data_IF_389875095538
#
_entry.id   IF_389875095538
#
_cell.length_a   1.000
_cell.length_b   1.000
_cell.length_c   1.000
_cell.angle_alpha   90.00
_cell.angle_beta   90.00
_cell.angle_gamma   90.00
#
_symmetry.space_group_name_H-M   'P 1'
#
loop_
_entity.id
_entity.type
_entity.pdbx_description
1 polymer ?
#
# COMPACT_ATOMS: atom_id res chain seq x y z
N UNK A 1 5.87 -15.30 -13.55
CA UNK A 1 5.53 -14.84 -12.18
C UNK A 1 5.69 -13.12 -12.99
N UNK A 2 4.63 -12.83 -14.13
CA UNK A 2 4.32 -11.69 -15.20
C UNK A 2 3.08 -11.44 -14.90
N UNK A 3 2.68 -10.89 -13.89
CA UNK A 3 1.47 -10.34 -13.43
C UNK A 3 1.42 -9.00 -13.86
N UNK A 4 0.93 -9.18 -15.32
CA UNK A 4 1.06 -7.60 -15.48
C UNK A 4 1.56 -5.90 -14.91
N UNK A 5 2.90 -5.87 -15.23
CA UNK A 5 3.94 -5.50 -14.81
C UNK A 5 3.76 -3.73 -15.41
N UNK A 6 3.11 -3.14 -15.85
CA UNK A 6 3.28 -1.60 -16.52
C UNK A 6 2.56 -0.78 -16.30
N UNK A 7 1.80 -0.44 -14.80
CA UNK A 7 1.45 0.53 -14.39
C UNK A 7 1.35 0.35 -12.59
N UNK A 8 1.40 -0.56 -11.84
CA UNK A 8 1.67 -0.45 -10.48
C UNK A 8 2.78 0.18 -9.49
N UNK A 9 2.42 0.63 -8.93
CA UNK A 9 3.38 1.28 -7.98
C UNK A 9 3.41 0.75 -6.65
N UNK A 10 4.42 -0.59 -6.24
CA UNK A 10 4.23 -0.97 -5.28
C UNK A 10 4.58 -0.07 -3.80
N UNK A 11 3.32 0.05 -3.12
CA UNK A 11 3.70 1.11 -1.97
C UNK A 11 4.06 0.39 -0.51
N UNK A 12 3.51 -0.85 -0.31
CA UNK A 12 3.76 -1.54 0.42
C UNK A 12 4.12 -3.57 0.03
N UNK A 13 5.01 -4.14 0.75
CA UNK A 13 5.05 -5.29 0.36
C UNK A 13 5.29 -6.06 1.97
N UNK A 14 4.31 -7.28 2.35
CA UNK A 14 4.99 -8.62 2.96
C UNK A 14 5.08 -9.61 2.45
N UNK A 15 6.22 -10.74 2.80
CA UNK A 15 6.66 -11.09 2.21
C UNK A 15 7.47 -13.03 3.36
N UNK A 16 8.01 -12.22 3.87
CA UNK A 16 8.74 -13.23 5.00
C UNK A 16 8.83 -12.93 6.36
N UNK A 17 8.60 -11.63 6.76
CA UNK A 17 8.68 -11.03 7.94
C UNK A 17 9.89 -10.75 8.65
N UNK A 18 11.03 -10.72 7.77
CA UNK A 18 12.04 -10.18 7.77
C UNK A 18 12.14 -8.60 7.89
N UNK A 19 11.51 -8.09 7.82
CA UNK A 19 11.31 -6.13 7.87
C UNK A 19 10.48 -6.28 8.81
N UNK A 20 11.43 -5.47 10.07
CA UNK A 20 10.24 -4.75 11.53
C UNK A 20 9.54 -3.71 10.81
N UNK A 21 8.37 -3.98 11.06
CA UNK A 21 6.98 -3.07 10.92
C UNK A 21 6.71 -2.61 12.30
N UNK A 22 7.13 -2.67 13.45
CA UNK A 22 6.82 -2.41 14.58
C UNK A 22 7.73 -1.38 15.01
N UNK A 23 7.86 0.00 14.01
CA UNK A 23 8.82 1.38 14.25
C UNK A 23 8.49 2.69 14.25
N UNK A 24 8.87 3.52 14.79
CA UNK A 24 8.44 4.70 15.09
C UNK A 24 7.84 5.60 13.77
N UNK A 25 6.80 6.60 14.02
CA UNK A 25 6.03 7.54 13.61
C UNK A 25 7.06 7.94 12.32
N UNK A 26 8.47 8.64 12.78
CA UNK A 26 9.26 9.54 11.73
C UNK A 26 9.64 8.28 10.34
N UNK A 27 9.53 6.78 10.71
CA UNK A 27 10.02 5.59 9.60
C UNK A 27 8.87 5.61 9.03
N UNK A 28 7.46 5.47 9.26
CA UNK A 28 6.53 5.71 8.74
C UNK A 28 6.31 6.96 7.53
N UNK A 29 6.24 7.58 8.10
CA UNK A 29 6.65 9.04 7.57
C UNK A 29 7.91 8.92 6.39
N UNK A 30 9.01 8.76 6.50
CA UNK A 30 10.32 8.67 5.87
C UNK A 30 10.07 7.53 5.03
N UNK A 31 9.37 5.98 5.36
CA UNK A 31 9.66 4.92 4.17
C UNK A 31 10.62 4.44 4.69
N UNK A 32 10.36 2.79 5.00
CA UNK A 32 11.45 1.75 5.37
C UNK A 32 11.89 0.67 4.95
N UNK A 33 12.78 -0.41 5.31
CA UNK A 33 12.55 -2.02 4.69
C UNK A 33 13.44 -1.61 3.03
N UNK A 34 13.10 -2.70 2.85
CA UNK A 34 14.45 -3.31 1.60
C UNK A 34 13.30 -3.57 0.04
N UNK A 35 13.45 -2.45 -0.89
CA UNK A 35 12.57 -1.90 -2.15
C UNK A 35 12.78 -3.50 -2.71
N UNK A 36 13.50 -4.52 -2.95
CA UNK A 36 13.33 -6.11 -3.42
C UNK A 36 12.86 -6.95 -2.20
N UNK A 37 12.42 -6.66 -1.08
CA UNK A 37 12.38 -7.61 -0.15
C UNK A 37 10.89 -6.86 0.69
N UNK A 38 10.65 -6.84 2.06
CA UNK A 38 9.16 -6.26 2.51
C UNK A 38 10.04 -4.73 2.84
N UNK A 39 9.32 -3.44 2.55
CA UNK A 39 9.21 -2.32 2.62
C UNK A 39 7.62 -1.12 2.86
N UNK A 40 8.20 -0.46 3.18
CA UNK A 40 6.86 0.77 3.16
C UNK A 40 7.32 1.84 2.73
N UNK A 41 7.22 2.50 1.38
CA UNK A 41 7.32 3.57 0.36
C UNK A 41 7.34 5.24 1.45
N UNK A 42 6.68 5.45 2.67
CA UNK A 42 6.71 6.33 2.99
C UNK A 42 5.41 7.13 3.17
N UNK A 43 4.65 8.00 4.56
CA UNK A 43 3.66 8.34 4.16
C UNK A 43 3.53 9.67 3.50
N UNK A 44 4.94 9.86 3.56
CA UNK A 44 5.10 11.75 2.57
C UNK A 44 5.09 11.12 0.74
N UNK A 45 5.26 10.00 0.87
CA UNK A 45 5.63 9.62 -0.40
C UNK A 45 3.90 9.29 -1.18
N UNK A 46 3.33 8.71 -0.09
CA UNK A 46 2.06 7.53 -0.61
C UNK A 46 0.84 9.04 -0.81
N UNK A 47 1.45 10.23 0.18
CA UNK A 47 0.75 11.59 0.42
C UNK A 47 1.06 12.24 -1.44
N UNK A 48 2.06 12.14 -1.80
CA UNK A 48 2.66 13.09 -2.81
C UNK A 48 1.86 12.54 -3.98
N UNK A 49 1.95 11.19 -4.12
CA UNK A 49 1.24 9.86 -4.92
C UNK A 49 -0.36 10.50 -5.23
N UNK A 50 -1.06 10.21 -3.72
CA UNK A 50 -2.42 10.07 -4.12
C UNK A 50 -3.13 11.61 -4.19
N UNK A 51 -2.78 12.72 -4.44
CA UNK A 51 -2.42 13.86 -4.29
C UNK A 51 -2.19 14.77 -5.83
N UNK A 52 -1.40 13.57 -6.44
CA UNK A 52 -0.87 13.87 -7.91
C UNK A 52 -2.20 13.70 -9.04
N UNK A 53 -2.92 12.95 -8.69
CA UNK A 53 -3.91 12.19 -9.76
C UNK A 53 -4.81 11.54 -8.94
N UNK A 54 -5.67 10.71 -9.33
CA UNK A 54 -6.87 10.07 -9.01
C UNK A 54 -5.97 8.40 -9.74
N UNK A 55 -5.77 7.89 -9.34
CA UNK A 55 -4.89 6.87 -8.62
C UNK A 55 -5.78 5.50 -8.38
N UNK A 56 -5.61 4.38 -8.76
CA UNK A 56 -6.26 2.82 -8.31
C UNK A 56 -5.15 2.55 -7.29
N UNK A 57 -6.10 2.02 -6.11
CA UNK A 57 -5.67 1.37 -5.16
C UNK A 57 -5.32 -0.21 -4.75
N UNK A 58 -4.96 -0.97 -4.73
CA UNK A 58 -4.85 -2.29 -4.68
C UNK A 58 -4.77 -3.27 -3.99
N UNK A 59 -4.69 -4.09 -3.32
CA UNK A 59 -4.69 -4.77 -2.06
C UNK A 59 -4.39 -6.09 -2.79
N UNK A 60 -4.11 -6.88 -3.00
CA UNK A 60 -3.67 -7.99 -3.11
C UNK A 60 -2.94 -9.29 -1.61
N UNK A 61 -3.59 -10.16 -1.61
CA UNK A 61 -3.87 -10.89 -0.15
C UNK A 61 -3.49 -11.83 -0.10
N UNK A 62 -2.49 -12.86 0.07
CA UNK A 62 -2.30 -14.38 0.08
C UNK A 62 -2.45 -15.25 1.26
N UNK A 63 -3.20 -16.21 1.63
CA UNK A 63 -3.22 -16.73 2.86
C UNK A 63 -1.92 -18.11 2.99
N UNK A 64 -1.75 -18.48 4.38
CA UNK A 64 -0.96 -19.57 4.64
C UNK A 64 -0.92 -21.17 3.41
N UNK A 65 -2.78 -21.23 3.19
CA UNK A 65 -3.06 -21.85 2.10
C UNK A 65 -2.46 -22.02 0.49
N UNK A 66 -2.11 -21.00 0.38
CA UNK A 66 -2.15 -19.71 -0.82
C UNK A 66 -2.98 -19.76 -1.49
N UNK A 67 -4.07 -19.07 -1.16
CA UNK A 67 -5.06 -18.61 -1.80
C UNK A 67 -5.22 -17.33 -1.72
N UNK A 68 -4.75 -16.68 -3.00
CA UNK A 68 -4.72 -15.30 -3.34
C UNK A 68 -6.11 -14.58 -3.57
N UNK A 69 -6.57 -13.49 -2.91
CA UNK A 69 -7.77 -12.48 -2.66
C UNK A 69 -7.58 -10.98 -2.97
N UNK A 70 -8.21 -10.20 -3.62
CA UNK A 70 -7.33 -8.90 -3.62
C UNK A 70 -9.14 -7.74 -3.58
N UNK A 71 -8.54 -6.86 -2.87
CA UNK A 71 -9.38 -5.55 -2.61
C UNK A 71 -8.96 -4.38 -3.87
N UNK A 72 -9.89 -3.81 -4.43
CA UNK A 72 -9.22 -2.18 -5.24
C UNK A 72 -10.11 -1.49 -5.06
N UNK A 73 -9.81 -0.12 -4.59
CA UNK A 73 -10.67 0.80 -4.30
C UNK A 73 -10.03 2.03 -5.42
N UNK A 74 -11.30 2.46 -6.36
CA UNK A 74 -11.48 3.07 -7.86
C UNK A 74 -10.80 4.51 -6.76
N UNK A 75 -11.10 4.82 -6.10
CA UNK A 75 -10.68 6.34 -5.23
C UNK A 75 -9.61 6.20 -4.16
N UNK A 76 -8.48 6.84 -3.97
CA UNK A 76 -7.62 6.68 -2.27
C UNK A 76 -7.11 8.19 -2.45
N UNK A 77 -7.21 8.76 -1.39
CA UNK A 77 -6.34 10.01 -1.10
C UNK A 77 -6.06 9.99 0.31
N UNK A 78 -4.56 10.24 0.52
CA UNK A 78 -4.09 10.32 1.80
C UNK A 78 -3.86 11.82 2.35
N UNK A 79 -4.81 12.22 3.64
CA UNK A 79 -4.01 13.71 4.19
C UNK A 79 -2.11 14.07 4.43
N UNK A 80 -2.76 15.48 4.50
CA UNK A 80 -0.70 15.29 5.11
C UNK A 80 -0.71 15.26 6.25
N UNK A 81 0.72 15.19 6.76
CA UNK A 81 1.05 14.99 8.36
C UNK A 81 0.20 16.22 9.23
N UNK A 82 -0.49 17.40 9.21
CA UNK A 82 -1.20 17.49 10.00
C UNK A 82 -2.37 17.07 10.34
N UNK A 83 -3.13 16.27 9.20
CA UNK A 83 -4.37 15.58 8.59
C UNK A 83 -4.00 14.33 9.77
N UNK A 84 -2.48 13.58 10.18
CA UNK A 84 -1.67 12.93 10.11
C UNK A 84 -2.05 11.42 9.33
N UNK A 85 -2.13 11.87 7.85
CA UNK A 85 -2.19 10.85 6.89
C UNK A 85 -3.40 10.45 7.04
N UNK A 86 -4.86 10.79 7.53
CA UNK A 86 -6.37 9.80 7.45
C UNK A 86 -6.09 9.69 6.05
N UNK A 87 -6.79 8.17 5.78
CA UNK A 87 -7.04 7.74 4.71
C UNK A 87 -8.39 7.45 4.30
N UNK A 88 -8.76 8.42 3.11
CA UNK A 88 -10.17 8.25 2.24
C UNK A 88 -10.12 7.68 1.15
N UNK A 89 -10.89 6.58 1.16
CA UNK A 89 -11.35 5.71 0.19
C UNK A 89 -12.38 4.96 -0.01
N UNK A 90 -12.64 5.09 -1.25
CA UNK A 90 -14.32 4.96 -2.12
C UNK A 90 -14.05 3.93 -2.91
N UNK A 91 -15.23 3.42 -3.84
CA UNK A 91 -15.71 2.48 -4.75
C UNK A 91 -14.59 1.23 -4.71
N UNK A 92 -15.10 0.57 -3.13
CA UNK A 92 -14.18 -1.02 -3.00
C UNK A 92 -14.82 -1.87 -4.09
N UNK A 93 -14.36 -2.71 -4.79
CA UNK A 93 -14.00 -3.50 -5.42
C UNK A 93 -13.39 -4.91 -5.23
N UNK A 94 -13.66 -6.10 -5.15
CA UNK A 94 -12.86 -7.00 -4.79
C UNK A 94 -13.31 -8.12 -4.47
N UNK A 95 -12.39 -9.35 -3.80
CA UNK A 95 -12.72 -10.61 -3.36
C UNK A 95 -12.26 -10.92 -2.09
N UNK A 96 -11.53 -9.63 -1.71
CA UNK A 96 -11.22 -9.97 0.08
C UNK A 96 -11.88 -8.44 0.99
N UNK A 97 -13.36 -9.38 1.04
CA UNK A 97 -14.18 -9.33 2.39
C UNK A 97 -15.44 -8.95 1.52
N UNK A 98 -15.90 -10.27 1.34
CA UNK A 98 -17.77 -10.56 1.39
C UNK A 98 -17.91 -11.09 2.49
#
# INVERSE_FOLDING_TARGET
>A
MESDCHGWTVVQRRLDGSTDFNVGWANYKAGFGDLNREYWIGNDNLHVISFSNDYLLRFDLEDFDGDTTYAEYSTFRIGNEASRYILSIGGYSGTAGN
#
